data_IF_853467128245
#
_entry.id   IF_853467128245
#
_cell.length_a   1.000
_cell.length_b   1.000
_cell.length_c   1.000
_cell.angle_alpha   90.00
_cell.angle_beta   90.00
_cell.angle_gamma   90.00
#
_symmetry.space_group_name_H-M   'P 1'
#
loop_
_entity.id
_entity.type
_entity.pdbx_description
1 polymer ?
#
# COMPACT_ATOMS: atom_id res chain seq x y z
N UNK A 1 -60.21 38.34 65.07
CA UNK A 1 -60.62 37.94 64.26
C UNK A 1 -60.25 37.92 63.00
N UNK A 2 -60.00 36.97 62.89
CA UNK A 2 -60.05 36.32 61.26
C UNK A 2 -59.46 37.36 59.86
N UNK A 3 -58.21 37.68 59.47
CA UNK A 3 -58.19 36.29 58.40
C UNK A 3 -56.87 36.11 58.06
N UNK A 4 -56.33 34.94 58.27
CA UNK A 4 -55.51 34.14 57.33
C UNK A 4 -55.58 34.36 55.60
N UNK A 5 -54.92 34.15 54.58
CA UNK A 5 -54.37 32.46 53.96
C UNK A 5 -53.08 33.20 53.26
N UNK A 6 -52.28 32.84 52.99
CA UNK A 6 -51.66 32.34 52.06
C UNK A 6 -50.77 32.80 50.74
N UNK A 7 -49.41 32.89 50.57
CA UNK A 7 -49.06 31.93 49.49
C UNK A 7 -47.69 31.30 50.20
N UNK A 8 -48.03 29.83 49.97
CA UNK A 8 -46.62 28.68 49.98
C UNK A 8 -45.37 29.33 49.10
N UNK A 9 -44.32 29.80 49.53
CA UNK A 9 -43.05 28.76 50.32
C UNK A 9 -43.16 27.43 49.80
N UNK A 10 -42.49 26.83 49.66
CA UNK A 10 -40.65 26.52 50.31
C UNK A 10 -40.43 25.67 48.88
N UNK A 11 -38.88 26.07 48.72
CA UNK A 11 -38.00 25.70 49.13
C UNK A 11 -37.90 23.98 48.48
N UNK A 12 -36.90 23.49 48.00
CA UNK A 12 -35.52 22.99 48.72
C UNK A 12 -34.50 22.78 47.19
N UNK A 13 -33.26 22.87 47.33
CA UNK A 13 -31.99 22.93 47.95
C UNK A 13 -30.86 23.01 47.11
N UNK A 14 -29.85 23.70 47.51
CA UNK A 14 -28.66 23.53 47.48
C UNK A 14 -27.67 23.19 46.48
N UNK A 15 -26.72 23.85 46.08
CA UNK A 15 -25.84 25.00 47.08
C UNK A 15 -24.19 24.45 46.82
N UNK A 16 -23.72 25.25 45.95
CA UNK A 16 -22.15 25.07 45.84
C UNK A 16 -20.97 24.37 46.97
N UNK A 17 -19.73 23.81 46.29
CA UNK A 17 -18.66 23.99 46.49
C UNK A 17 -18.09 23.19 45.38
N UNK A 18 -16.81 24.12 44.86
CA UNK A 18 -14.80 23.88 44.98
C UNK A 18 -14.31 23.34 44.60
N UNK A 19 -14.03 23.31 43.36
CA UNK A 19 -12.17 23.57 43.42
C UNK A 19 -10.94 22.12 42.79
N UNK A 20 -10.84 21.39 42.27
CA UNK A 20 -9.16 21.37 41.86
C UNK A 20 -8.88 20.70 40.82
N UNK A 21 -8.78 21.46 39.48
CA UNK A 21 -7.23 21.83 38.99
C UNK A 21 -6.64 20.33 38.33
N UNK A 22 -6.00 20.21 37.59
CA UNK A 22 -4.88 20.17 37.02
C UNK A 22 -5.08 20.54 35.52
N UNK A 23 -4.26 21.27 35.23
CA UNK A 23 -3.33 21.44 33.54
C UNK A 23 -3.18 20.23 32.80
N UNK A 24 -3.53 20.59 31.44
CA UNK A 24 -2.61 20.14 30.50
C UNK A 24 -2.34 20.87 29.32
N UNK A 25 -1.13 21.59 29.07
CA UNK A 25 -0.39 22.69 28.14
C UNK A 25 -1.19 22.69 27.34
N UNK A 26 -1.66 23.66 26.49
CA UNK A 26 -1.33 23.82 25.26
C UNK A 26 -0.23 24.53 25.37
N UNK A 27 0.98 23.69 24.63
CA UNK A 27 2.38 24.35 24.28
C UNK A 27 1.72 24.76 22.75
N UNK A 28 2.11 25.99 22.93
CA UNK A 28 1.92 26.72 21.25
C UNK A 28 3.00 26.04 20.02
N UNK A 29 3.12 25.52 19.20
CA UNK A 29 3.98 25.84 18.21
C UNK A 29 2.64 25.63 16.91
N UNK A 30 2.28 26.98 16.98
CA UNK A 30 1.84 27.58 15.67
C UNK A 30 3.02 28.08 14.45
N UNK A 31 3.00 26.41 13.44
CA UNK A 31 4.38 26.93 12.59
C UNK A 31 3.83 28.06 11.99
N UNK A 32 5.06 29.44 11.52
CA UNK A 32 4.40 30.46 10.95
C UNK A 32 4.71 30.49 9.33
N UNK A 33 3.22 30.30 8.70
CA UNK A 33 3.36 30.91 7.51
C UNK A 33 4.19 31.94 7.07
N UNK A 34 5.70 31.05 6.23
CA UNK A 34 6.43 32.34 5.22
C UNK A 34 6.88 31.33 4.60
N UNK A 35 6.33 31.62 2.83
CA UNK A 35 7.04 31.29 1.75
C UNK A 35 8.31 31.78 1.65
N UNK A 36 8.97 30.60 0.82
CA UNK A 36 10.83 30.89 0.82
C UNK A 36 11.72 30.46 1.66
N UNK A 37 12.86 29.69 0.58
CA UNK A 37 13.93 28.90 1.24
C UNK A 37 14.44 27.69 1.99
N UNK A 38 14.90 27.22 1.09
CA UNK A 38 15.49 25.90 2.19
C UNK A 38 16.44 26.25 3.52
N UNK A 39 15.99 25.66 4.74
CA UNK A 39 16.84 25.77 5.62
C UNK A 39 16.73 24.37 6.86
N UNK A 40 17.48 23.39 7.03
CA UNK A 40 17.85 22.49 8.47
C UNK A 40 17.06 21.55 8.84
N UNK A 41 16.85 20.85 8.39
CA UNK A 41 17.41 19.23 9.15
C UNK A 41 17.21 19.71 10.58
N UNK A 42 16.15 19.23 11.23
CA UNK A 42 16.50 18.67 13.11
C UNK A 42 17.48 18.36 13.79
N UNK A 43 18.51 19.45 14.16
CA UNK A 43 19.61 18.88 15.18
C UNK A 43 19.29 18.26 16.51
N UNK A 44 19.02 16.75 15.99
CA UNK A 44 19.07 16.18 17.64
C UNK A 44 20.07 14.84 16.91
N UNK A 45 21.22 14.88 16.50
CA UNK A 45 21.87 13.64 16.57
C UNK A 45 22.87 13.28 17.88
N UNK A 46 22.13 12.88 19.04
CA UNK A 46 22.56 12.39 19.97
C UNK A 46 23.26 10.63 19.67
N UNK A 47 24.84 10.67 19.33
CA UNK A 47 25.47 9.84 19.08
C UNK A 47 25.08 8.65 18.45
N UNK A 48 24.49 8.19 17.12
CA UNK A 48 24.60 6.88 16.56
C UNK A 48 25.60 6.89 14.96
N UNK A 49 26.09 5.60 15.42
CA UNK A 49 26.88 5.35 14.05
C UNK A 49 26.55 6.11 12.89
N UNK A 50 27.62 6.62 12.61
CA UNK A 50 27.01 8.03 10.74
C UNK A 50 27.04 6.72 9.55
N UNK A 51 26.70 5.30 10.16
CA UNK A 51 26.93 4.62 8.95
C UNK A 51 25.13 4.29 8.38
N UNK A 52 24.38 5.07 9.13
CA UNK A 52 22.48 4.86 9.20
C UNK A 52 21.88 5.59 9.71
N UNK A 53 20.91 6.52 8.38
CA UNK A 53 19.82 7.23 8.84
C UNK A 53 18.57 6.74 8.23
N UNK A 54 17.50 7.26 9.11
CA UNK A 54 16.35 6.67 8.69
C UNK A 54 15.84 8.16 7.78
N UNK A 55 15.43 7.70 6.52
CA UNK A 55 15.41 8.76 5.54
C UNK A 55 13.27 8.48 5.51
N UNK A 56 12.81 7.87 5.87
CA UNK A 56 11.32 7.41 5.91
C UNK A 56 10.53 6.94 6.75
N UNK A 57 9.55 7.35 7.38
CA UNK A 57 9.16 6.72 8.68
C UNK A 57 7.07 6.73 8.31
N UNK A 58 6.85 5.83 7.23
CA UNK A 58 5.36 6.23 6.79
C UNK A 58 4.16 5.78 7.82
N UNK A 59 3.71 5.96 7.98
CA UNK A 59 2.51 4.97 8.88
C UNK A 59 0.91 5.22 8.00
N UNK A 60 0.24 4.14 7.60
CA UNK A 60 -1.00 4.42 7.17
C UNK A 60 -1.90 4.26 7.77
N UNK A 61 -1.44 3.65 9.20
CA UNK A 61 -2.79 3.42 10.23
C UNK A 61 -3.44 4.79 11.07
N UNK A 62 -2.87 5.67 10.26
CA UNK A 62 -3.18 6.81 10.92
C UNK A 62 -3.23 8.13 10.20
N UNK A 63 -3.96 9.27 10.55
CA UNK A 63 -4.34 10.41 9.63
C UNK A 63 -5.74 10.07 8.41
N UNK A 64 -5.72 11.19 8.21
CA UNK A 64 -7.02 11.75 7.38
C UNK A 64 -7.00 11.40 5.71
N UNK A 65 -7.56 10.77 5.77
CA UNK A 65 -7.74 10.27 3.63
C UNK A 65 -8.40 11.79 2.91
N UNK A 66 -7.16 12.43 2.47
CA UNK A 66 -7.30 13.74 1.89
C UNK A 66 -8.00 12.75 0.22
N UNK A 67 -8.64 13.82 -0.47
CA UNK A 67 -9.69 13.54 -1.20
C UNK A 67 -8.97 14.37 -2.59
N UNK A 68 -9.45 13.94 -3.58
CA UNK A 68 -9.33 14.24 -5.26
C UNK A 68 -7.45 13.34 -5.78
N UNK A 69 -7.56 12.67 -5.59
CA UNK A 69 -6.27 11.40 -6.08
C UNK A 69 -6.37 11.43 -7.76
N UNK A 70 -7.96 11.58 -8.14
CA UNK A 70 -8.14 11.84 -9.39
C UNK A 70 -8.72 10.22 -9.75
N UNK A 71 -8.83 9.48 -9.13
CA UNK A 71 -9.92 8.25 -9.33
C UNK A 71 -11.01 8.50 -8.42
N UNK A 72 -11.96 7.38 -8.78
CA UNK A 72 -13.11 7.45 -7.77
C UNK A 72 -13.24 6.13 -7.55
N UNK A 73 -14.22 5.66 -6.65
CA UNK A 73 -14.96 4.90 -6.54
C UNK A 73 -16.29 4.51 -5.73
N UNK A 74 -17.17 3.51 -5.74
CA UNK A 74 -18.35 3.16 -5.17
C UNK A 74 -18.48 2.24 -4.49
N UNK A 75 -18.78 2.37 -3.24
CA UNK A 75 -19.42 1.22 -2.15
C UNK A 75 -20.70 1.24 -1.53
N UNK A 76 -20.75 -0.21 -1.34
CA UNK A 76 -22.34 -0.17 -0.70
C UNK A 76 -22.55 0.09 0.57
N UNK A 77 -23.25 1.47 0.78
CA UNK A 77 -23.50 1.24 2.26
C UNK A 77 -24.33 0.98 2.94
N UNK A 78 -25.59 0.08 2.64
CA UNK A 78 -26.82 -0.89 2.78
C UNK A 78 -27.41 -2.05 2.52
N UNK A 79 -27.46 -2.54 3.03
CA UNK A 79 -27.63 -3.80 2.79
C UNK A 79 -28.92 -3.78 1.33
N UNK A 80 -29.62 -2.82 1.65
CA UNK A 80 -30.30 -3.08 0.68
C UNK A 80 -30.26 -2.13 -0.75
N UNK A 81 -28.93 -1.63 -0.69
CA UNK A 81 -28.71 -1.57 -2.08
C UNK A 81 -28.24 0.00 -2.43
N UNK A 82 -28.12 0.75 -1.14
CA UNK A 82 -27.98 2.27 -1.20
C UNK A 82 -25.93 2.09 -1.85
N UNK A 83 -26.16 3.18 -2.71
CA UNK A 83 -24.64 3.32 -2.76
C UNK A 83 -23.81 4.41 -2.90
N UNK A 84 -22.81 4.30 -2.66
CA UNK A 84 -21.47 6.03 -1.79
C UNK A 84 -20.37 6.05 -2.85
N UNK A 85 -20.23 7.03 -4.01
CA UNK A 85 -19.00 7.27 -4.49
C UNK A 85 -18.39 8.32 -3.95
N UNK A 86 -16.98 8.02 -3.67
CA UNK A 86 -15.85 8.65 -3.20
C UNK A 86 -14.81 8.39 -4.18
N UNK A 87 -14.40 9.51 -3.83
CA UNK A 87 -12.93 10.14 -4.52
C UNK A 87 -11.65 9.84 -3.49
N UNK A 88 -12.04 9.17 -1.92
CA UNK A 88 -10.80 8.89 -0.90
C UNK A 88 -10.22 8.08 -2.09
N UNK A 89 -9.33 7.74 -2.95
CA UNK A 89 -8.51 6.88 -2.89
C UNK A 89 -7.02 7.43 -3.81
N UNK A 90 -6.11 6.83 -3.41
CA UNK A 90 -5.03 7.38 -4.59
C UNK A 90 -5.37 7.17 -5.74
N UNK A 91 -5.04 7.63 -6.64
CA UNK A 91 -5.21 7.57 -7.97
C UNK A 91 -3.82 8.14 -9.08
N UNK A 92 -4.09 8.72 -10.30
CA UNK A 92 -3.11 9.34 -10.75
C UNK A 92 -1.95 11.16 -10.25
N UNK A 93 -3.08 11.58 -9.84
CA UNK A 93 -2.79 12.75 -8.78
C UNK A 93 -2.35 12.62 -7.33
N UNK A 94 -1.10 13.30 -7.66
CA UNK A 94 -0.49 12.76 -6.07
C UNK A 94 -1.72 13.43 -4.94
N UNK A 95 -1.48 12.98 -3.66
CA UNK A 95 -2.09 13.29 -2.61
C UNK A 95 -1.08 13.41 -1.30
N UNK A 96 -0.88 14.47 -0.81
CA UNK A 96 -0.40 14.58 0.69
C UNK A 96 -0.84 13.56 1.52
N UNK A 97 0.09 12.98 2.19
CA UNK A 97 -0.25 11.91 3.34
C UNK A 97 0.98 11.72 4.30
N UNK A 98 0.88 11.97 5.40
CA UNK A 98 1.81 12.65 6.37
C UNK A 98 3.24 13.12 5.91
N UNK A 99 3.29 14.19 5.36
CA UNK A 99 4.52 14.80 4.48
C UNK A 99 4.79 14.28 2.92
N UNK A 100 4.34 13.11 2.64
CA UNK A 100 5.14 12.47 1.51
C UNK A 100 3.93 12.74 0.26
N UNK A 101 4.32 13.17 -0.92
CA UNK A 101 3.55 13.02 -2.18
C UNK A 101 3.52 11.48 -2.61
N UNK A 102 1.58 10.79 -2.51
CA UNK A 102 1.51 9.80 -3.13
C UNK A 102 0.66 9.39 -3.89
N UNK A 103 0.71 8.77 -5.17
CA UNK A 103 0.06 8.25 -6.05
C UNK A 103 -0.48 6.87 -6.20
N UNK A 104 -0.98 6.46 -6.45
CA UNK A 104 -2.36 5.23 -7.11
C UNK A 104 -2.60 4.77 -8.32
N UNK A 105 -2.19 3.61 -8.26
CA UNK A 105 -2.79 2.53 -9.98
C UNK A 105 -3.54 1.47 -9.40
N UNK A 106 -4.71 1.59 -10.12
CA UNK A 106 -6.03 0.56 -9.42
C UNK A 106 -6.87 0.77 -8.63
N UNK A 107 -6.88 2.51 -8.21
CA UNK A 107 -7.68 2.94 -6.76
C UNK A 107 -7.08 1.91 -5.31
N UNK A 108 -6.42 2.09 -5.04
CA UNK A 108 -5.49 1.84 -3.59
C UNK A 108 -6.20 2.79 -2.74
N UNK A 109 -6.91 2.48 -1.67
CA UNK A 109 -7.33 3.35 -1.20
C UNK A 109 -7.56 2.79 0.84
N UNK A 110 -7.72 3.31 1.16
CA UNK A 110 -7.31 2.91 2.85
C UNK A 110 -9.46 3.27 3.62
N UNK A 111 -9.02 2.75 4.42
CA UNK A 111 -10.79 2.05 5.02
C UNK A 111 -11.38 3.27 5.13
N UNK A 112 -12.87 3.25 4.25
CA UNK A 112 -13.98 3.74 3.72
C UNK A 112 -14.27 4.88 5.65
N UNK A 113 -14.39 5.58 5.91
CA UNK A 113 -14.35 6.18 7.82
C UNK A 113 -15.88 5.84 8.27
N UNK A 114 -16.39 5.49 7.18
CA UNK A 114 -18.36 5.32 7.33
C UNK A 114 -18.60 3.79 7.61
N UNK A 115 -17.64 2.54 7.16
CA UNK A 115 -17.50 1.67 7.38
C UNK A 115 -16.89 0.83 8.52
N UNK A 116 -17.26 0.74 9.95
CA UNK A 116 -16.74 -0.20 10.51
C UNK A 116 -16.44 -1.32 11.15
N UNK A 117 -16.88 -2.46 10.03
CA UNK A 117 -16.64 -3.38 10.18
C UNK A 117 -15.54 -4.30 9.19
N UNK A 118 -14.79 -3.57 8.55
CA UNK A 118 -13.37 -3.82 7.90
C UNK A 118 -12.32 -3.82 9.09
N UNK A 119 -11.58 -4.75 8.77
CA UNK A 119 -10.54 -5.33 9.86
C UNK A 119 -8.96 -4.85 9.25
N UNK A 120 -9.34 -3.78 8.40
CA UNK A 120 -7.69 -3.20 7.94
C UNK A 120 -7.97 -2.10 7.78
N UNK A 121 -6.59 -1.56 8.16
CA UNK A 121 -6.11 -0.17 8.76
C UNK A 121 -4.96 0.82 7.66
N UNK A 122 -4.44 0.34 6.71
CA UNK A 122 -3.12 1.17 5.81
C UNK A 122 -3.94 0.92 4.54
N UNK A 123 -2.96 1.02 3.90
CA UNK A 123 -3.75 1.54 2.40
C UNK A 123 -3.94 -0.28 1.42
N UNK A 124 -5.05 -0.54 1.38
CA UNK A 124 -5.41 -1.57 0.66
C UNK A 124 -4.69 -1.83 -1.16
N UNK A 125 -4.24 -2.89 -1.55
CA UNK A 125 -3.70 -2.87 -2.82
C UNK A 125 -3.92 -4.43 -2.79
N UNK A 126 -4.88 -4.60 -4.11
CA UNK A 126 -5.49 -5.80 -4.68
C UNK A 126 -4.61 -6.40 -5.81
N UNK A 127 -4.57 -7.69 -5.34
CA UNK A 127 -3.85 -8.52 -6.83
C UNK A 127 -4.90 -9.83 -6.85
N UNK A 128 -5.46 -10.14 -8.13
CA UNK A 128 -6.20 -11.12 -8.63
C UNK A 128 -5.87 -11.50 -10.13
N UNK A 129 -6.20 -12.76 -10.44
CA UNK A 129 -6.27 -13.56 -11.63
C UNK A 129 -7.17 -14.91 -11.77
N UNK A 130 -8.08 -14.25 -12.93
CA UNK A 130 -8.90 -15.56 -13.35
C UNK A 130 -8.86 -15.61 -14.84
N UNK A 131 -9.29 -16.90 -15.17
CA UNK A 131 -9.20 -17.04 -16.64
C UNK A 131 -10.44 -16.51 -17.21
N UNK A 132 -10.10 -16.18 -18.50
CA UNK A 132 -10.70 -15.36 -19.29
C UNK A 132 -10.47 -16.40 -20.71
N UNK A 133 -12.11 -16.84 -21.42
CA UNK A 133 -12.09 -17.12 -22.26
C UNK A 133 -12.11 -16.76 -23.57
N UNK A 134 -11.31 -15.94 -24.50
CA UNK A 134 -11.18 -14.93 -25.67
C UNK A 134 -11.43 -15.90 -26.80
N UNK A 135 -12.40 -15.58 -27.65
CA UNK A 135 -12.82 -16.26 -28.90
C UNK A 135 -12.21 -15.29 -30.16
N UNK A 136 -10.70 -16.13 -30.90
CA UNK A 136 -10.19 -15.24 -32.64
C UNK A 136 -11.63 -15.23 -33.08
N UNK A 137 -11.16 -13.93 -33.84
CA UNK A 137 -11.56 -13.72 -35.27
C UNK A 137 -11.73 -14.54 -36.32
N UNK A 138 -10.87 -15.64 -35.90
CA UNK A 138 -10.61 -17.46 -36.66
C UNK A 138 -11.79 -18.34 -36.02
N UNK A 139 -12.54 -18.56 -34.79
CA UNK A 139 -13.54 -19.22 -34.13
C UNK A 139 -12.64 -19.96 -33.39
N UNK A 140 -11.34 -19.80 -33.03
CA UNK A 140 -10.56 -20.47 -32.20
C UNK A 140 -10.63 -20.04 -31.01
N UNK A 141 -10.61 -20.70 -29.58
CA UNK A 141 -10.99 -20.30 -28.05
C UNK A 141 -9.79 -20.31 -27.48
N UNK A 142 -9.33 -19.24 -26.74
CA UNK A 142 -8.13 -19.50 -26.35
C UNK A 142 -8.17 -18.91 -24.79
N UNK A 143 -8.01 -19.59 -23.73
CA UNK A 143 -7.55 -19.16 -22.15
C UNK A 143 -6.37 -18.36 -22.06
N UNK A 144 -7.38 -17.10 -21.48
CA UNK A 144 -5.81 -16.01 -21.12
C UNK A 144 -5.67 -15.64 -19.68
N UNK A 145 -4.90 -15.31 -18.87
CA UNK A 145 -5.17 -14.46 -17.87
C UNK A 145 -5.77 -12.84 -18.03
N UNK A 146 -6.86 -12.92 -16.97
CA UNK A 146 -7.38 -11.65 -16.63
C UNK A 146 -7.35 -10.76 -15.42
N UNK A 147 -6.06 -10.51 -14.89
CA UNK A 147 -5.54 -10.08 -13.58
C UNK A 147 -5.78 -8.45 -13.44
N UNK A 148 -5.93 -8.61 -12.44
CA UNK A 148 -5.63 -7.12 -11.29
C UNK A 148 -4.89 -7.01 -10.69
N UNK A 149 -4.29 -5.95 -10.44
CA UNK A 149 -3.06 -5.46 -9.84
C UNK A 149 -3.29 -4.23 -9.62
N UNK A 150 -2.51 -3.60 -8.39
CA UNK A 150 -2.49 -2.03 -8.09
C UNK A 150 -1.27 -1.84 -7.25
N UNK A 151 -0.78 -0.86 -7.47
CA UNK A 151 0.63 0.15 -6.91
C UNK A 151 0.23 1.43 -6.43
N UNK A 152 1.26 1.67 -5.38
CA UNK A 152 1.08 3.37 -5.04
C UNK A 152 2.52 3.61 -5.05
N UNK A 153 2.87 4.99 -5.59
CA UNK A 153 4.43 5.13 -6.05
C UNK A 153 4.44 6.67 -4.75
N UNK A 154 5.40 6.67 -4.29
CA UNK A 154 5.99 7.32 -2.72
C UNK A 154 6.90 8.60 -3.35
N UNK A 155 6.72 9.94 -3.35
CA UNK A 155 7.88 10.88 -3.98
C UNK A 155 8.65 10.98 -2.73
N UNK A 156 10.11 10.15 -3.10
CA UNK A 156 11.59 9.81 -2.04
C UNK A 156 12.37 10.18 -3.10
N UNK A 157 13.55 11.44 -2.82
CA UNK A 157 14.82 11.06 -3.29
C UNK A 157 15.70 9.97 -2.86
N UNK A 158 16.35 8.99 -3.76
CA UNK A 158 17.77 7.87 -3.17
C UNK A 158 18.81 8.84 -4.07
N UNK A 159 19.39 8.72 -3.05
CA UNK A 159 21.11 9.25 -3.58
C UNK A 159 21.85 7.98 -4.22
N UNK A 160 22.65 8.59 -4.72
CA UNK A 160 23.48 7.79 -5.71
C UNK A 160 24.80 7.05 -4.63
N UNK A 161 25.50 5.90 -4.69
CA UNK A 161 25.83 5.49 -3.99
C UNK A 161 25.61 5.08 -2.69
N UNK A 162 24.96 4.70 -2.30
CA UNK A 162 23.56 4.34 -0.80
C UNK A 162 23.41 2.85 -0.99
N UNK A 163 23.25 2.54 -0.11
CA UNK A 163 22.42 1.25 0.47
C UNK A 163 21.36 1.75 1.10
N UNK A 164 19.72 0.96 0.33
CA UNK A 164 18.63 1.12 1.59
C UNK A 164 17.96 -0.03 1.63
N UNK A 165 17.98 0.05 3.03
CA UNK A 165 16.98 -1.26 3.31
C UNK A 165 15.62 -0.45 3.91
N UNK A 166 14.63 -0.92 2.69
CA UNK A 166 13.19 -0.65 2.65
C UNK A 166 12.29 -1.95 3.45
N UNK A 167 11.63 -1.78 4.74
CA UNK A 167 10.78 -2.40 5.49
C UNK A 167 9.25 -2.02 5.35
N UNK A 168 8.21 -2.52 4.68
CA UNK A 168 6.87 -2.94 4.37
C UNK A 168 6.02 -3.53 5.42
N UNK A 169 5.47 -3.50 6.23
CA UNK A 169 4.55 -3.81 6.94
C UNK A 169 3.48 -4.19 6.57
N UNK A 170 2.85 -5.30 6.68
CA UNK A 170 1.94 -5.04 5.48
C UNK A 170 0.83 -6.60 6.76
N UNK A 171 -0.68 -6.54 6.60
CA UNK A 171 -1.50 -7.17 6.61
C UNK A 171 -2.16 -8.50 5.12
N UNK A 172 -2.38 -9.31 5.27
CA UNK A 172 -2.41 -9.91 4.03
C UNK A 172 -3.81 -10.88 3.89
N UNK A 173 -4.69 -10.80 3.19
CA UNK A 173 -5.66 -11.37 3.08
C UNK A 173 -5.89 -12.47 1.80
N UNK A 174 -6.45 -13.85 1.97
CA UNK A 174 -6.80 -14.61 0.75
C UNK A 174 -8.11 -14.30 0.76
N UNK A 175 -8.68 -13.64 -0.36
CA UNK A 175 -9.99 -13.40 -0.11
C UNK A 175 -10.95 -14.49 -0.40
N UNK A 176 -10.91 -15.33 -1.29
CA UNK A 176 -11.15 -16.30 -1.52
C UNK A 176 -11.39 -17.52 -0.68
N UNK A 177 -10.09 -17.73 0.22
CA UNK A 177 -10.18 -18.62 1.26
C UNK A 177 -11.50 -18.17 2.29
N UNK A 178 -11.07 -16.76 2.38
CA UNK A 178 -12.22 -15.99 3.84
C UNK A 178 -13.63 -16.47 3.68
N UNK A 179 -13.94 -15.90 2.22
CA UNK A 179 -15.29 -16.13 1.83
C UNK A 179 -15.47 -17.22 1.99
N UNK A 180 -15.14 -18.20 1.07
CA UNK A 180 -15.46 -19.90 0.77
C UNK A 180 -16.02 -20.43 2.15
N UNK A 181 -15.30 -20.08 3.07
CA UNK A 181 -15.40 -20.83 4.79
C UNK A 181 -16.07 -20.48 5.58
N UNK A 182 -16.40 -19.15 5.78
CA UNK A 182 -17.06 -18.64 6.35
C UNK A 182 -17.84 -18.98 6.97
N UNK A 183 -17.84 -19.50 8.29
CA UNK A 183 -18.58 -20.47 9.41
C UNK A 183 -20.03 -19.91 9.75
N UNK A 184 -19.98 -18.30 9.41
CA UNK A 184 -21.04 -17.45 9.89
C UNK A 184 -22.38 -17.18 8.63
N UNK A 185 -23.55 -17.01 9.62
CA UNK A 185 -25.17 -17.17 9.35
C UNK A 185 -25.49 -16.30 8.00
N UNK A 186 -24.11 -15.81 6.88
CA UNK A 186 -24.47 -15.36 5.93
C UNK A 186 -23.68 -16.20 4.56
N UNK A 187 -24.46 -17.41 4.40
CA UNK A 187 -24.15 -18.08 2.97
C UNK A 187 -23.97 -17.44 2.04
N UNK A 188 -24.44 -16.50 1.74
CA UNK A 188 -24.87 -15.92 0.51
C UNK A 188 -23.30 -15.61 -0.76
N UNK A 189 -22.80 -14.94 0.52
CA UNK A 189 -21.18 -14.73 -0.20
C UNK A 189 -20.19 -16.52 -0.94
N UNK A 190 -20.63 -17.37 -0.22
CA UNK A 190 -19.66 -18.34 -0.21
C UNK A 190 -19.71 -19.00 -1.87
N UNK A 191 -21.12 -18.49 -2.53
CA UNK A 191 -21.21 -19.06 -3.49
C UNK A 191 -20.41 -17.89 -4.89
N UNK A 192 -19.80 -16.65 -4.18
CA UNK A 192 -18.87 -15.88 -5.18
C UNK A 192 -17.91 -16.40 -6.06
N UNK A 193 -17.43 -17.53 -5.36
CA UNK A 193 -15.75 -17.66 -6.35
C UNK A 193 -16.16 -19.58 -6.35
N UNK A 194 -15.65 -20.07 -7.52
CA UNK A 194 -15.96 -21.45 -7.76
C UNK A 194 -15.04 -22.67 -7.53
N UNK A 195 -13.48 -22.02 -6.45
CA UNK A 195 -12.79 -22.55 -6.14
C UNK A 195 -12.38 -22.24 -4.91
N UNK A 196 -11.92 -23.48 -3.73
CA UNK A 196 -12.12 -23.61 -2.41
C UNK A 196 -10.98 -22.88 -2.01
N UNK A 197 -9.96 -22.74 -2.75
CA UNK A 197 -8.42 -22.13 -2.47
C UNK A 197 -8.00 -21.24 -3.34
N UNK A 198 -6.99 -20.30 -3.02
CA UNK A 198 -6.38 -19.53 -4.17
C UNK A 198 -5.37 -20.64 -4.78
N UNK A 199 -4.84 -20.59 -5.65
CA UNK A 199 -4.02 -21.38 -6.75
C UNK A 199 -2.92 -20.23 -6.85
N UNK A 200 -2.94 -20.00 -6.37
CA UNK A 200 -1.57 -18.57 -7.05
C UNK A 200 -0.90 -17.43 -5.98
N UNK A 201 0.12 -17.62 -5.77
CA UNK A 201 0.10 -16.41 -4.96
C UNK A 201 0.95 -15.23 -5.67
N UNK A 202 0.63 -14.21 -4.40
CA UNK A 202 0.75 -12.81 -5.09
C UNK A 202 1.95 -12.57 -4.81
N UNK A 203 3.07 -11.46 -5.31
CA UNK A 203 4.08 -11.10 -5.40
C UNK A 203 4.27 -8.95 -5.08
N UNK A 204 4.97 -9.08 -3.91
CA UNK A 204 4.75 -8.31 -3.39
C UNK A 204 6.35 -7.27 -4.11
N UNK A 205 6.29 -6.13 -5.33
CA UNK A 205 7.35 -5.80 -5.73
C UNK A 205 7.74 -4.44 -5.40
N UNK A 206 8.84 -3.82 -5.22
CA UNK A 206 9.41 -2.47 -5.03
C UNK A 206 10.90 -2.13 -6.11
N UNK A 207 9.92 -1.18 -6.61
CA UNK A 207 11.08 -0.14 -8.29
C UNK A 207 11.32 0.91 -7.25
N UNK A 208 12.36 1.31 -7.38
CA UNK A 208 13.24 2.78 -7.19
C UNK A 208 13.37 3.16 -8.51
N UNK A 209 12.12 4.14 -8.74
CA UNK A 209 12.49 4.90 -10.25
C UNK A 209 12.51 6.45 -10.49
N UNK A 210 13.10 6.81 -11.61
CA UNK A 210 13.24 7.91 -12.03
C UNK A 210 12.21 9.29 -11.65
N UNK A 211 11.06 8.66 -11.83
CA UNK A 211 9.51 9.50 -12.08
C UNK A 211 8.98 8.86 -10.88
N UNK A 212 7.75 9.43 -10.16
CA UNK A 212 6.63 8.91 -9.61
C UNK A 212 5.49 8.32 -10.56
N UNK A 213 5.69 8.85 -11.27
CA UNK A 213 4.29 7.89 -12.22
C UNK A 213 4.27 6.59 -12.23
N UNK A 214 3.76 6.11 -12.20
CA UNK A 214 2.89 4.62 -12.11
C UNK A 214 2.91 4.35 -13.71
N UNK A 215 3.11 3.54 -14.40
CA UNK A 215 3.36 3.37 -16.10
C UNK A 215 1.92 2.52 -15.79
N UNK A 216 1.05 2.68 -17.13
CA UNK A 216 0.05 2.09 -17.66
C UNK A 216 -0.92 2.96 -18.32
N UNK A 217 -1.80 2.49 -19.12
CA UNK A 217 -3.12 2.59 -19.47
C UNK A 217 -4.62 2.89 -18.84
N UNK A 218 -5.21 3.88 -17.90
CA UNK A 218 -6.55 3.62 -17.16
C UNK A 218 -5.60 3.62 -15.93
N UNK A 219 -5.37 4.38 -14.83
CA UNK A 219 -5.21 3.88 -13.77
C UNK A 219 -6.42 3.40 -12.78
N UNK A 220 -7.81 4.03 -13.36
CA UNK A 220 -8.59 4.20 -12.91
C UNK A 220 -10.20 3.12 -13.24
N UNK A 221 -9.55 2.35 -14.19
CA UNK A 221 -10.15 1.11 -14.67
C UNK A 221 -10.55 0.02 -13.52
N UNK A 222 -11.74 -0.69 -13.81
CA UNK A 222 -12.23 -1.41 -12.35
C UNK A 222 -11.70 -2.58 -12.97
N UNK A 223 -10.96 -3.09 -13.84
CA UNK A 223 -9.78 -4.53 -13.86
C UNK A 223 -8.18 -3.90 -14.13
N UNK A 224 -7.73 -3.08 -13.07
CA UNK A 224 -6.57 -2.23 -13.87
C UNK A 224 -5.63 -3.18 -13.65
N UNK A 225 -4.29 -3.55 -14.58
CA UNK A 225 -3.34 -4.31 -14.41
C UNK A 225 -2.23 -3.48 -15.14
N UNK A 226 -1.22 -3.19 -13.56
CA UNK A 226 0.04 -2.27 -13.86
C UNK A 226 0.94 -3.04 -14.88
N UNK A 227 1.25 -2.42 -16.10
CA UNK A 227 2.26 -3.57 -17.04
C UNK A 227 3.34 -3.30 -16.35
N UNK A 228 4.08 -4.08 -16.71
CA UNK A 228 5.31 -4.96 -16.23
C UNK A 228 6.22 -3.82 -17.46
N UNK A 229 6.88 -3.11 -16.77
CA UNK A 229 7.96 -2.63 -17.59
C UNK A 229 9.11 -3.15 -17.53
N UNK A 230 10.47 -3.30 -18.76
CA UNK A 230 11.85 -3.80 -18.32
C UNK A 230 12.36 -2.50 -17.70
N UNK A 231 12.54 -2.95 -15.98
CA UNK A 231 13.48 -2.32 -15.13
C UNK A 231 14.42 -3.05 -15.01
N UNK A 232 16.06 -2.05 -14.87
CA UNK A 232 16.67 -2.79 -13.93
C UNK A 232 16.85 -3.71 -13.11
N UNK A 233 17.59 -4.92 -13.00
CA UNK A 233 17.27 -5.51 -11.95
C UNK A 233 17.71 -4.98 -10.39
N UNK A 234 19.19 -4.18 -10.28
CA UNK A 234 19.47 -3.40 -9.29
C UNK A 234 18.06 -2.55 -8.59
N UNK A 235 17.09 -1.90 -9.23
CA UNK A 235 16.08 -0.96 -9.22
C UNK A 235 14.85 -1.86 -9.17
N UNK A 236 14.69 -2.94 -9.27
CA UNK A 236 13.58 -3.79 -8.97
C UNK A 236 13.27 -4.82 -8.28
N UNK A 237 12.37 -5.27 -7.42
CA UNK A 237 12.96 -6.78 -6.38
C UNK A 237 11.98 -6.65 -6.02
N UNK A 238 11.15 -8.39 -5.73
CA UNK A 238 9.84 -9.20 -6.19
C UNK A 238 10.28 -9.86 -4.67
N UNK A 239 9.51 -10.00 -3.90
CA UNK A 239 9.22 -11.34 -2.97
C UNK A 239 8.01 -11.94 -2.83
N UNK A 240 7.74 -13.31 -3.60
CA UNK A 240 6.08 -13.59 -3.43
C UNK A 240 5.75 -13.96 -1.65
N UNK A 241 4.21 -13.39 -1.67
CA UNK A 241 4.39 -13.84 -0.44
C UNK A 241 3.85 -15.00 -0.17
N UNK A 242 4.58 -15.73 1.21
CA UNK A 242 4.28 -16.79 2.00
C UNK A 242 3.37 -17.27 2.49
N UNK A 243 2.48 -18.11 2.63
CA UNK A 243 1.57 -19.00 3.35
C UNK A 243 1.91 -18.94 4.63
N UNK A 244 1.29 -18.28 5.85
CA UNK A 244 0.82 -19.25 6.90
C UNK A 244 -0.72 -19.57 6.94
N UNK A 245 -0.92 -19.97 8.07
CA UNK A 245 -1.82 -21.19 9.09
C UNK A 245 -2.98 -19.94 9.06
N UNK A 246 -3.30 -18.70 9.13
CA UNK A 246 -3.53 -17.61 9.54
C UNK A 246 -3.40 -16.49 8.32
N UNK A 247 -3.95 -16.91 7.34
CA UNK A 247 -3.64 -15.32 6.89
C UNK A 247 -4.12 -13.95 7.09
N UNK A 248 -5.75 -13.89 7.95
CA UNK A 248 -6.31 -12.97 7.99
C UNK A 248 -5.83 -12.20 9.64
N UNK A 249 -4.49 -12.36 10.24
CA UNK A 249 -4.52 -11.80 11.50
C UNK A 249 -2.95 -11.55 11.51
N UNK A 250 -1.94 -12.05 10.56
CA UNK A 250 -0.52 -11.63 11.39
C UNK A 250 -0.03 -10.91 10.40
N UNK A 251 0.74 -9.88 11.00
CA UNK A 251 1.72 -8.88 10.49
C UNK A 251 2.84 -9.20 9.57
N UNK A 252 3.05 -9.12 8.40
CA UNK A 252 4.37 -9.46 7.73
C UNK A 252 4.75 -8.55 7.32
N UNK A 253 6.38 -8.87 7.52
CA UNK A 253 7.12 -7.69 7.21
C UNK A 253 8.11 -7.84 6.12
N UNK A 254 7.97 -7.17 5.18
CA UNK A 254 9.30 -7.40 3.85
C UNK A 254 10.45 -6.34 3.79
N UNK A 255 11.53 -7.21 3.69
CA UNK A 255 12.79 -6.21 3.71
C UNK A 255 13.57 -6.56 2.09
N UNK A 256 13.76 -5.29 1.51
CA UNK A 256 14.24 -5.41 0.06
C UNK A 256 15.45 -3.98 0.43
N UNK A 257 16.75 -4.86 -0.03
CA UNK A 257 17.80 -4.10 0.02
C UNK A 257 18.06 -3.49 -1.50
N UNK A 258 18.37 -2.16 -1.57
CA UNK A 258 18.75 -1.65 -3.20
C UNK A 258 19.94 -0.57 -3.19
N UNK A 259 21.21 -1.57 -3.82
CA UNK A 259 22.12 -0.03 -3.28
C UNK A 259 21.61 -0.14 -5.18
N UNK A 260 21.92 1.57 -4.94
CA UNK A 260 22.44 2.48 -5.97
C UNK A 260 23.65 3.06 -6.65
N UNK A 261 23.66 3.28 -7.91
CA UNK A 261 24.82 3.99 -8.57
C UNK A 261 24.34 5.56 -8.94
N UNK A 262 23.18 5.17 -9.65
CA UNK A 262 22.06 6.20 -9.71
C UNK A 262 21.37 7.42 -9.05
N UNK A 263 20.69 8.18 -9.01
CA UNK A 263 19.76 8.46 -8.30
C UNK A 263 18.19 8.50 -8.82
N UNK A 264 17.38 8.37 -7.91
CA UNK A 264 16.08 7.71 -8.43
C UNK A 264 15.03 8.96 -7.14
N UNK A 265 14.33 9.14 -7.74
CA UNK A 265 12.73 9.92 -7.25
C UNK A 265 11.39 9.66 -6.26
N UNK A 266 11.57 7.99 -6.63
CA UNK A 266 10.23 7.53 -6.16
C UNK A 266 10.49 6.12 -5.16
N UNK A 267 9.72 5.70 -4.46
CA UNK A 267 9.46 4.42 -4.62
C UNK A 267 8.17 4.07 -5.33
N UNK A 268 8.07 3.03 -5.91
CA UNK A 268 7.10 2.31 -6.04
C UNK A 268 6.42 0.65 -5.73
N UNK A 269 5.42 0.82 -5.32
CA UNK A 269 5.28 -0.74 -4.69
C UNK A 269 3.94 -1.08 -5.51
N UNK A 270 4.08 -2.38 -5.71
CA UNK A 270 3.15 -2.99 -6.90
C UNK A 270 2.53 -4.27 -5.86
N UNK A 271 1.58 -4.55 -6.29
CA UNK A 271 1.13 -5.74 -6.01
C UNK A 271 0.33 -6.66 -7.27
N UNK A 272 0.96 -7.47 -7.21
CA UNK A 272 1.18 -8.65 -8.45
C UNK A 272 0.43 -9.82 -8.28
N UNK A 273 -0.37 -10.31 -8.99
CA UNK A 273 -1.02 -11.46 -9.27
C UNK A 273 0.05 -12.69 -9.72
N UNK A 274 0.04 -13.70 -9.87
CA UNK A 274 0.59 -14.85 -10.71
C UNK A 274 -0.41 -15.42 -11.44
N UNK A 275 0.41 -14.94 -13.02
CA UNK A 275 -0.33 -15.34 -14.06
C UNK A 275 0.65 -16.45 -14.88
N UNK A 276 -0.05 -17.38 -15.74
CA UNK A 276 0.65 -18.10 -16.68
C UNK A 276 1.10 -17.30 -17.56
N UNK A 277 2.60 -18.30 -17.57
CA UNK A 277 3.80 -18.06 -18.53
C UNK A 277 3.95 -17.55 -19.88
N UNK A 278 2.26 -19.29 -20.33
CA UNK A 278 2.58 -19.21 -22.08
C UNK A 278 1.19 -18.65 -22.34
N UNK A 279 0.94 -18.71 -23.80
CA UNK A 279 -0.12 -18.06 -24.56
C UNK A 279 -0.19 -19.13 -25.38
N UNK A 280 -1.17 -19.55 -26.06
CA UNK A 280 -2.57 -20.20 -25.02
C UNK A 280 -2.00 -20.66 -23.98
N UNK A 281 -2.99 -20.26 -22.62
CA UNK A 281 -2.55 -21.86 -21.08
C UNK A 281 -3.05 -22.38 -21.05
N UNK A 282 -2.56 -23.35 -20.59
CA UNK A 282 -3.15 -24.80 -20.32
C UNK A 282 -4.34 -24.83 -19.07
N UNK A 283 -3.97 -23.86 -18.65
CA UNK A 283 -4.51 -23.45 -16.62
C UNK A 283 -3.88 -21.83 -16.50
N UNK A 284 -4.77 -21.00 -16.61
CA UNK A 284 -4.69 -19.76 -15.57
C UNK A 284 -4.67 -20.24 -14.26
N UNK A 285 -3.93 -19.45 -13.19
CA UNK A 285 -3.84 -20.15 -11.54
C UNK A 285 -4.79 -18.55 -11.18
N UNK A 286 -5.72 -19.26 -10.48
CA UNK A 286 -6.94 -18.19 -9.75
C UNK A 286 -6.62 -17.58 -8.48
N UNK A 287 -6.81 -16.65 -8.45
CA UNK A 287 -6.35 -15.89 -6.80
C UNK A 287 -7.10 -14.89 -6.79
N UNK A 288 -7.72 -14.46 -5.73
CA UNK A 288 -7.95 -12.83 -5.21
C UNK A 288 -7.63 -13.02 -3.49
N UNK A 289 -6.79 -11.93 -3.89
CA UNK A 289 -5.44 -11.60 -2.72
C UNK A 289 -5.25 -9.61 -2.43
N UNK A 290 -5.62 -9.95 -1.03
CA UNK A 290 -5.26 -8.00 -0.53
C UNK A 290 -4.50 -8.12 0.49
N UNK A 291 -3.98 -6.91 -0.03
CA UNK A 291 -2.42 -6.50 0.68
C UNK A 291 -2.88 -4.95 1.28
N UNK A 292 -3.39 -5.00 2.82
CA UNK A 292 -3.29 -4.11 3.53
C UNK A 292 -2.12 -3.37 3.96
N UNK A 293 -1.15 -2.06 3.38
CA UNK A 293 0.20 -1.54 3.84
C UNK A 293 0.24 -0.72 4.70
N UNK A 294 0.57 -1.32 6.04
CA UNK A 294 0.33 -0.47 7.21
C UNK A 294 1.32 1.03 7.42
N UNK A 295 2.62 0.16 7.53
CA UNK A 295 3.92 0.81 7.43
C UNK A 295 4.78 0.73 6.63
N UNK A 296 5.61 1.62 6.30
CA UNK A 296 6.66 1.57 5.28
C UNK A 296 7.66 2.59 5.74
N UNK A 297 8.73 2.41 6.32
CA UNK A 297 10.12 2.19 6.81
C UNK A 297 11.91 2.52 5.87
N UNK A 298 12.29 3.38 5.56
CA UNK A 298 13.45 3.44 4.66
C UNK A 298 14.54 3.85 5.10
N UNK A 299 15.72 2.80 5.74
CA UNK A 299 16.91 2.98 6.03
C UNK A 299 17.92 3.44 5.04
N UNK A 300 18.39 4.68 4.87
CA UNK A 300 20.14 4.37 4.08
C UNK A 300 20.97 4.27 4.83
N UNK A 301 21.95 3.40 4.30
CA UNK A 301 23.34 2.64 4.76
C UNK A 301 24.12 3.11 4.07
N UNK A 302 25.36 2.81 4.37
CA UNK A 302 26.72 3.07 3.64
C UNK A 302 26.62 1.63 2.51
N UNK A 303 26.87 2.38 1.19
CA UNK A 303 26.87 1.54 0.08
C UNK A 303 27.70 0.05 0.22
N UNK A 304 26.78 -0.91 -0.29
CA UNK A 304 27.08 -2.45 -0.24
C UNK A 304 26.68 -2.77 -1.68
N UNK A 305 28.24 -3.35 -1.90
CA UNK A 305 27.98 -3.98 -3.73
C UNK A 305 27.66 -5.15 -3.51
N UNK A 306 27.29 -6.44 -2.40
CA UNK A 306 26.92 -7.32 -2.49
C UNK A 306 24.93 -7.42 -2.59
N UNK A 307 24.21 -6.69 -2.83
CA UNK A 307 22.63 -5.80 -3.37
C UNK A 307 22.98 -5.17 -4.62
N UNK A 308 24.21 -5.17 -5.34
CA UNK A 308 24.32 -4.53 -6.56
C UNK A 308 24.74 -5.81 -7.88
N UNK A 309 23.35 -5.97 -8.85
CA UNK A 309 23.95 -6.59 -9.56
C UNK A 309 24.45 -6.31 -10.90
N UNK A 310 25.88 -6.51 -11.29
CA UNK A 310 26.76 -6.06 -11.97
C UNK A 310 26.19 -6.06 -13.83
N UNK A 311 26.23 -5.16 -14.48
CA UNK A 311 25.43 -5.84 -15.63
C UNK A 311 26.44 -6.99 -16.75
N UNK A 312 25.29 -7.90 -17.28
CA UNK A 312 25.65 -9.00 -17.36
C UNK A 312 26.20 -8.35 -18.74
N UNK A 313 27.92 -9.06 -18.83
CA UNK A 313 28.57 -8.92 -20.08
C UNK A 313 28.49 -9.48 -20.65
N UNK A 314 27.32 -9.09 -21.84
CA UNK A 314 27.26 -9.80 -23.42
C UNK A 314 27.79 -9.86 -24.42
N UNK A 315 29.33 -9.60 -24.49
CA UNK A 315 30.06 -9.51 -24.88
C UNK A 315 31.50 -10.15 -24.67
N UNK A 316 32.19 -11.54 -25.22
CA UNK A 316 32.88 -12.25 -24.41
C UNK A 316 34.06 -11.08 -25.14
N UNK A 317 34.95 -10.43 -24.10
CA UNK A 317 36.30 -9.85 -24.35
C UNK A 317 37.39 -10.97 -25.07
N UNK A 318 36.88 -10.73 -26.73
CA UNK A 318 38.35 -11.63 -27.62
C UNK A 318 39.54 -11.73 -26.59
N UNK A 319 40.07 -10.50 -25.75
CA UNK A 319 41.33 -10.68 -25.42
C UNK A 319 41.81 -11.55 -24.00
N UNK A 320 40.51 -12.30 -23.70
CA UNK A 320 40.71 -12.68 -22.45
C UNK A 320 40.66 -14.24 -22.67
N UNK A 321 41.44 -14.88 -22.10
CA UNK A 321 41.28 -16.32 -22.17
C UNK A 321 40.38 -17.31 -21.51
N UNK A 322 39.32 -17.73 -21.95
CA UNK A 322 38.33 -18.75 -21.84
C UNK A 322 38.41 -19.68 -20.38
N UNK A 323 38.03 -18.64 -19.56
CA UNK A 323 38.22 -19.38 -18.29
C UNK A 323 37.33 -17.96 -17.22
N UNK A 324 37.38 -17.05 -17.30
CA UNK A 324 37.38 -16.19 -16.09
C UNK A 324 35.77 -15.64 -16.16
N UNK A 325 34.82 -16.69 -15.61
CA UNK A 325 33.63 -16.30 -15.21
C UNK A 325 32.50 -16.69 -16.47
N UNK A 326 32.64 -17.80 -17.14
CA UNK A 326 32.29 -18.99 -17.95
C UNK A 326 30.90 -18.15 -19.08
N UNK A 327 30.78 -18.62 -20.11
CA UNK A 327 31.77 -19.86 -20.93
C UNK A 327 31.20 -19.68 -22.26
N UNK A 328 32.29 -19.93 -23.55
CA UNK A 328 32.44 -19.70 -24.63
C UNK A 328 31.03 -18.84 -25.35
#
# INVERSE_FOLDING_TARGET
MKKTLFVISSLFLIGCANSNDLIYSQDENSIPKNTTEFSLVSKNILAKNVAESVIMDLSFTTGVINENGGCSFTDLISPQGSYFTSTKCYGPNPIEQNGYQIRGYGKPRRRPSYNTSYYWHGVMLKAENRGKLVTSTRGGTTLINDPISNAISIEQYFEPNKTYEIIVTTNIEDHIYTTKNNNRDNRLDDDLFNIDKSEAYATLALELADSPQIPGDLPCADRPNVGRKFVSANYYKTQKTEKTTHWTNEDKTYTFYFSTLEPKNALIIYYLPEQALERPASHVPQSAMWLDIRNIKIIQKTYDASHFVPPRVTTPDPDLPCGFRGGC
#
